data_IF_444518397785
#
_entry.id   IF_444518397785
#
_cell.length_a   1.000
_cell.length_b   1.000
_cell.length_c   1.000
_cell.angle_alpha   90.00
_cell.angle_beta   90.00
_cell.angle_gamma   90.00
#
_symmetry.space_group_name_H-M   'P 1'
#
loop_
_entity.id
_entity.type
_entity.pdbx_description
1 polymer ?
#
# COMPACT_ATOMS: atom_id res chain seq x y z
N UNK A 1 -12.24 -11.28 -1.64
CA UNK A 1 -11.56 -11.95 -2.70
C UNK A 1 -10.80 -13.23 -1.86
N UNK A 2 -10.39 -14.33 -3.15
CA UNK A 2 -10.15 -15.18 -2.29
C UNK A 2 -8.48 -15.03 -2.46
N UNK A 3 -7.84 -16.00 -2.00
CA UNK A 3 -6.35 -15.61 -1.62
C UNK A 3 -5.72 -15.75 -2.54
N UNK A 4 -5.69 -16.05 -4.20
CA UNK A 4 -5.10 -15.95 -4.99
C UNK A 4 -5.19 -14.34 -5.31
N UNK A 5 -6.05 -13.45 -5.19
CA UNK A 5 -6.63 -12.52 -5.83
C UNK A 5 -5.86 -11.40 -4.36
N UNK A 6 -5.81 -11.59 -2.78
CA UNK A 6 -5.25 -10.82 -2.13
C UNK A 6 -4.11 -10.92 -2.42
N UNK A 7 -3.12 -12.64 -2.42
CA UNK A 7 -1.69 -11.91 -3.27
C UNK A 7 -1.67 -11.15 -4.31
N UNK A 8 -2.17 -11.25 -5.21
CA UNK A 8 -2.02 -10.07 -6.55
C UNK A 8 -2.44 -9.19 -6.12
N UNK A 9 -3.35 -8.60 -5.49
CA UNK A 9 -3.40 -6.60 -5.18
C UNK A 9 -2.13 -6.68 -4.04
N UNK A 10 -1.85 -7.17 -3.17
CA UNK A 10 -0.83 -6.77 -2.26
C UNK A 10 0.61 -6.72 -3.03
N UNK A 11 0.95 -7.47 -4.06
CA UNK A 11 1.96 -7.78 -5.32
C UNK A 11 2.13 -6.67 -6.14
N UNK A 12 0.42 -5.86 -6.50
CA UNK A 12 0.46 -4.92 -7.18
C UNK A 12 1.06 -3.57 -6.31
N UNK A 13 0.09 -3.63 -5.64
CA UNK A 13 0.25 -2.43 -4.84
C UNK A 13 2.18 -2.10 -3.85
N UNK A 14 2.63 -3.22 -3.53
CA UNK A 14 4.31 -3.22 -3.27
C UNK A 14 5.00 -2.66 -4.48
N UNK A 15 4.78 -3.28 -5.96
CA UNK A 15 5.72 -2.94 -6.44
C UNK A 15 5.62 -1.42 -7.33
N UNK A 16 4.05 -1.22 -7.45
CA UNK A 16 3.93 0.60 -7.96
C UNK A 16 4.28 1.36 -6.80
N UNK A 17 4.21 1.05 -5.61
CA UNK A 17 4.68 2.07 -4.42
C UNK A 17 6.21 2.02 -4.69
N UNK A 18 6.83 0.76 -4.98
CA UNK A 18 8.40 0.89 -4.63
C UNK A 18 9.15 1.90 -5.65
N UNK A 19 8.47 1.32 -6.87
CA UNK A 19 8.69 2.14 -8.34
C UNK A 19 8.46 3.59 -8.10
N UNK A 20 7.56 4.31 -7.34
CA UNK A 20 7.03 5.60 -7.38
C UNK A 20 8.10 6.16 -6.29
N UNK A 21 8.01 4.97 -4.85
CA UNK A 21 9.51 5.97 -4.10
C UNK A 21 10.89 5.74 -4.35
N UNK A 22 10.99 4.77 -5.01
CA UNK A 22 12.50 4.90 -5.98
C UNK A 22 12.35 6.45 -6.67
N UNK A 23 11.52 6.90 -7.63
CA UNK A 23 12.06 8.35 -8.26
C UNK A 23 11.64 9.50 -7.45
N UNK A 24 10.73 9.17 -6.31
CA UNK A 24 10.85 10.43 -5.55
C UNK A 24 10.67 10.52 -3.95
N UNK A 25 11.21 9.08 -3.66
CA UNK A 25 12.53 9.52 -2.13
C UNK A 25 13.01 8.36 -2.21
N UNK A 26 14.31 8.42 -3.05
CA UNK A 26 15.20 7.41 -3.30
C UNK A 26 15.67 7.13 -1.90
N UNK A 27 16.45 7.97 -1.63
CA UNK A 27 16.92 7.74 -0.02
C UNK A 27 16.48 6.78 1.32
N UNK A 28 14.85 7.13 0.96
CA UNK A 28 14.35 6.47 2.07
C UNK A 28 14.02 4.56 1.23
N UNK A 29 13.95 4.81 0.02
CA UNK A 29 13.38 3.51 -1.09
C UNK A 29 14.76 2.81 -0.96
N UNK A 30 16.07 3.47 -0.94
CA UNK A 30 17.49 2.69 -0.86
C UNK A 30 17.43 1.66 0.27
N UNK A 31 17.86 2.83 1.42
CA UNK A 31 17.68 2.16 2.59
C UNK A 31 16.57 1.14 3.31
N UNK A 32 15.41 1.38 2.77
CA UNK A 32 14.37 0.24 3.05
C UNK A 32 14.59 -1.04 2.03
N UNK A 33 15.34 -0.54 0.88
CA UNK A 33 15.74 -1.61 -0.06
C UNK A 33 17.17 -2.85 0.86
N UNK A 34 17.65 -1.82 0.97
CA UNK A 34 19.47 -2.47 1.72
C UNK A 34 18.32 -3.45 3.07
N UNK A 35 17.60 -2.94 3.38
CA UNK A 35 17.24 -3.77 4.87
C UNK A 35 16.16 -4.79 4.52
N UNK A 36 15.89 -5.66 3.44
CA UNK A 36 15.52 -6.90 3.00
C UNK A 36 13.99 -6.22 2.21
N UNK A 37 13.81 -4.83 2.21
CA UNK A 37 12.71 -4.52 1.54
C UNK A 37 11.16 -5.43 2.46
N UNK A 38 11.38 -5.19 3.96
CA UNK A 38 10.02 -5.17 4.60
C UNK A 38 8.96 -4.85 4.90
N UNK A 39 7.46 -5.89 4.37
CA UNK A 39 6.65 -5.34 4.46
C UNK A 39 5.51 -5.86 5.67
N UNK A 40 4.01 -5.36 5.67
CA UNK A 40 3.32 -5.62 6.63
C UNK A 40 1.94 -5.73 5.57
N UNK A 41 1.30 -6.44 5.82
CA UNK A 41 -0.18 -6.79 5.09
C UNK A 41 -0.95 -5.98 6.79
N UNK A 42 -1.96 -5.12 6.31
CA UNK A 42 -3.01 -5.00 7.10
C UNK A 42 -4.43 -4.82 6.42
N UNK A 43 -5.20 -5.24 7.16
CA UNK A 43 -7.09 -5.06 6.87
C UNK A 43 -7.76 -4.16 6.55
N UNK A 44 -8.46 -3.46 6.51
CA UNK A 44 -9.62 -2.80 6.55
C UNK A 44 -10.89 -3.25 5.71
N UNK A 45 -11.78 -2.47 6.44
CA UNK A 45 -13.32 -2.97 5.94
C UNK A 45 -13.76 -2.42 4.85
N UNK A 46 -13.56 -1.11 4.75
CA UNK A 46 -14.50 -0.57 3.48
C UNK A 46 -13.09 0.05 2.09
N UNK A 47 -13.75 0.56 1.46
CA UNK A 47 -13.30 1.56 0.02
C UNK A 47 -12.42 3.08 0.84
N UNK A 48 -13.47 3.33 1.51
CA UNK A 48 -13.50 4.99 2.26
C UNK A 48 -12.84 4.70 3.19
N UNK A 49 -12.22 3.66 3.43
CA UNK A 49 -10.75 3.88 4.43
C UNK A 49 -9.77 3.76 3.73
N UNK A 50 -9.60 3.38 2.49
CA UNK A 50 -8.66 3.03 1.78
C UNK A 50 -8.38 4.18 1.39
N UNK A 51 -9.15 5.36 0.57
CA UNK A 51 -9.03 6.64 0.33
C UNK A 51 -8.51 7.34 1.41
N UNK A 52 -8.91 7.30 2.91
CA UNK A 52 -8.67 8.28 3.90
C UNK A 52 -7.40 7.92 4.51
N UNK A 53 -6.72 6.46 4.42
CA UNK A 53 -4.99 6.53 4.53
C UNK A 53 -4.64 6.60 3.26
N UNK A 54 -5.04 7.13 2.10
CA UNK A 54 -4.04 7.70 1.33
C UNK A 54 -4.00 8.84 1.30
N UNK A 55 -5.22 9.67 1.52
CA UNK A 55 -5.12 11.19 2.26
C UNK A 55 -3.76 11.28 3.08
N UNK A 56 -4.26 10.37 4.38
CA UNK A 56 -3.30 10.98 5.40
C UNK A 56 -1.70 10.42 5.37
N UNK A 57 -1.54 9.60 4.12
CA UNK A 57 -0.13 9.71 3.66
C UNK A 57 0.28 10.64 2.93
N UNK A 58 -0.55 11.10 1.76
CA UNK A 58 -0.09 12.47 1.19
C UNK A 58 0.18 13.86 2.35
N UNK A 59 -0.73 13.71 3.18
CA UNK A 59 -0.53 15.17 4.03
C UNK A 59 0.81 14.42 5.07
N UNK A 60 1.22 13.91 5.08
CA UNK A 60 2.45 13.21 5.66
C UNK A 60 3.75 13.37 4.67
N UNK A 61 3.15 13.83 3.28
CA UNK A 61 4.23 13.52 2.12
C UNK A 61 5.29 11.79 2.30
N UNK A 62 4.41 10.69 2.86
CA UNK A 62 4.51 10.07 2.39
C UNK A 62 4.04 9.15 0.96
N UNK A 63 5.10 8.23 -0.15
CA UNK A 63 4.52 7.71 -1.28
C UNK A 63 3.14 6.73 -0.58
N UNK A 64 1.88 6.92 -1.53
CA UNK A 64 1.13 5.66 -1.46
C UNK A 64 0.29 5.52 -2.81
N UNK A 65 -0.38 4.16 -3.06
CA UNK A 65 -0.49 4.08 -4.34
C UNK A 65 -2.21 3.79 -4.40
N UNK A 66 -2.99 3.62 -4.79
CA UNK A 66 -4.14 2.98 -4.94
C UNK A 66 -4.25 1.62 -5.84
N UNK A 67 -4.55 0.88 -5.96
CA UNK A 67 -4.73 -0.21 -6.43
C UNK A 67 -6.32 -0.73 -7.30
N UNK A 68 -6.46 -0.21 -8.25
CA UNK A 68 -7.53 -0.39 -9.20
C UNK A 68 -7.90 -1.87 -9.99
N UNK A 69 -8.33 -2.47 -9.73
CA UNK A 69 -8.43 -3.88 -10.10
C UNK A 69 -9.23 -3.60 -11.77
N UNK A 70 -8.41 -4.01 -12.78
CA UNK A 70 -9.13 -3.86 -14.38
C UNK A 70 -9.94 -4.50 -14.74
N UNK A 71 -10.61 -4.92 -13.71
CA UNK A 71 -11.83 -6.16 -14.49
C UNK A 71 -11.87 -7.45 -15.21
N UNK A 72 -10.54 -8.14 -14.63
CA UNK A 72 -10.11 -9.20 -15.05
C UNK A 72 -10.45 -10.41 -14.07
N UNK A 73 -11.01 -9.72 -12.74
CA UNK A 73 -11.22 -10.90 -11.86
C UNK A 73 -13.16 -10.61 -10.51
N UNK A 74 -12.98 -11.26 -9.90
CA UNK A 74 -14.43 -11.72 -8.81
C UNK A 74 -14.57 -10.19 -8.19
N UNK A 75 -14.41 -9.03 -8.87
CA UNK A 75 -14.92 -7.71 -8.38
C UNK A 75 -15.44 -7.16 -9.43
N UNK A 76 -16.46 -6.04 -9.21
CA UNK A 76 -16.43 -4.78 -10.44
C UNK A 76 -15.43 -4.26 -10.93
N UNK A 77 -15.00 -4.00 -12.31
CA UNK A 77 -14.07 -3.50 -13.30
C UNK A 77 -14.21 -1.96 -12.27
N UNK A 78 -12.73 -1.46 -11.97
CA UNK A 78 -12.30 -0.42 -11.66
C UNK A 78 -12.76 -0.08 -10.02
N UNK A 79 -13.28 -1.25 -9.30
CA UNK A 79 -13.19 -0.81 -7.25
C UNK A 79 -11.51 -0.87 -7.65
N UNK A 80 -11.16 0.01 -6.35
CA UNK A 80 -10.25 -0.18 -5.63
C UNK A 80 -9.87 -1.44 -4.42
N UNK A 81 -8.65 -1.95 -4.62
CA UNK A 81 -8.58 -3.26 -3.44
C UNK A 81 -7.32 -3.49 -3.11
N UNK A 82 -7.08 -2.10 -3.10
CA UNK A 82 -5.55 -2.32 -2.25
C UNK A 82 -4.74 -1.05 -2.53
N UNK A 83 -4.18 -0.80 -1.23
CA UNK A 83 -3.50 0.72 -1.12
C UNK A 83 -1.62 0.26 -0.79
N UNK A 84 -0.48 0.59 -1.38
CA UNK A 84 0.69 0.72 -1.31
C UNK A 84 0.72 1.67 -0.44
N UNK A 85 1.74 1.51 0.72
CA UNK A 85 2.22 3.21 1.42
C UNK A 85 3.76 2.97 1.59
N UNK A 86 4.64 3.62 1.47
CA UNK A 86 5.74 3.71 1.43
C UNK A 86 6.49 3.75 0.27
N UNK A 87 7.79 3.01 0.84
CA UNK A 87 8.53 2.80 1.59
C UNK A 87 8.54 4.04 2.42
N UNK A 88 9.01 4.30 3.78
CA UNK A 88 9.54 5.34 4.32
C UNK A 88 10.09 4.79 5.97
N UNK A 89 9.97 5.08 6.81
CA UNK A 89 10.57 4.95 8.26
C UNK A 89 9.14 4.48 8.87
N UNK A 90 9.44 3.45 9.50
CA UNK A 90 8.12 3.15 10.08
C UNK A 90 7.41 3.53 11.37
N UNK A 91 8.03 4.64 12.15
CA UNK A 91 7.62 5.11 13.00
C UNK A 91 6.19 6.70 12.02
N UNK A 92 6.78 6.75 11.11
CA UNK A 92 5.84 7.49 9.89
C UNK A 92 5.12 6.84 9.26
N UNK A 93 4.93 5.59 9.12
CA UNK A 93 4.27 4.76 8.45
C UNK A 93 3.03 4.42 9.39
N UNK A 94 3.71 4.40 10.59
CA UNK A 94 2.43 3.59 11.74
C UNK A 94 1.54 5.15 12.18
N UNK A 95 1.98 6.72 11.75
CA UNK A 95 1.62 7.26 12.02
C UNK A 95 -0.06 7.37 11.09
N UNK A 96 0.02 6.73 10.04
CA UNK A 96 -1.20 6.02 9.01
C UNK A 96 -1.74 5.04 9.08
N UNK A 97 -1.30 3.79 9.47
CA UNK A 97 -1.75 2.76 9.39
C UNK A 97 -1.81 1.59 11.07
N UNK A 98 -0.99 2.64 12.20
CA UNK A 98 -0.77 1.89 13.09
C UNK A 98 -1.93 1.35 13.98
N UNK A 99 -3.41 1.82 13.71
CA UNK A 99 -4.48 1.21 14.69
C UNK A 99 -5.27 0.54 13.59
N UNK A 100 -4.21 0.06 12.37
CA UNK A 100 -5.28 -1.36 11.36
C UNK A 100 -4.40 -2.78 12.11
N UNK A 101 -5.41 -3.61 11.67
CA UNK A 101 -5.15 -5.12 12.10
C UNK A 101 -4.41 -5.93 10.94
N UNK A 102 -3.31 -6.90 11.11
CA UNK A 102 -2.73 -7.56 10.60
C UNK A 102 -3.65 -8.06 9.41
N UNK A 103 -3.94 -8.18 8.35
CA UNK A 103 -4.46 -9.66 7.55
C UNK A 103 -4.19 -10.97 8.22
N UNK A 104 -4.99 -11.55 8.34
CA UNK A 104 -4.63 -13.20 8.69
C UNK A 104 -5.19 -14.23 7.87
#
# INVERSE_FOLDING_TARGET
MSVGKLISQACHAAVDASEQAKKLKHKAWRAWRDEGAKKVVLRVDSLEALEELAEKADALDIVSVLIQDRGLTEVPPGTVTALGIGPDRSERIDRVTGSLKLLK
#
